data_IF_240015640148
#
_entry.id   IF_240015640148
#
_cell.length_a   1.000
_cell.length_b   1.000
_cell.length_c   1.000
_cell.angle_alpha   90.00
_cell.angle_beta   90.00
_cell.angle_gamma   90.00
#
_symmetry.space_group_name_H-M   'P 1'
#
loop_
_entity.id
_entity.type
_entity.pdbx_description
1 polymer ?
#
# COMPACT_ATOMS: atom_id res chain seq x y z
N UNK A 1 18.96 -10.16 -16.40
CA UNK A 1 17.84 -9.15 -16.40
C UNK A 1 17.99 -8.60 -15.31
N UNK A 2 18.32 -7.35 -15.04
CA UNK A 2 18.30 -6.67 -13.92
C UNK A 2 16.85 -6.90 -13.15
N UNK A 3 16.38 -7.27 -11.78
CA UNK A 3 15.21 -7.16 -11.62
C UNK A 3 14.55 -5.77 -11.38
N UNK A 4 13.85 -5.39 -12.07
CA UNK A 4 13.31 -3.90 -11.60
C UNK A 4 12.79 -3.54 -10.44
N UNK A 5 13.02 -2.36 -9.62
CA UNK A 5 12.12 -2.17 -8.70
C UNK A 5 10.56 -2.81 -8.48
N UNK A 6 10.56 -3.20 -7.58
CA UNK A 6 8.61 -3.27 -8.18
C UNK A 6 8.04 -2.34 -7.05
N UNK A 7 7.08 -1.39 -7.44
CA UNK A 7 6.10 -0.74 -6.17
C UNK A 7 4.88 -1.70 -5.73
N UNK A 8 4.60 -1.52 -4.42
CA UNK A 8 3.87 -2.39 -3.99
C UNK A 8 3.02 -0.40 -3.00
N UNK A 9 1.45 -0.83 -3.59
CA UNK A 9 0.63 0.34 -2.76
C UNK A 9 -0.33 -0.65 -1.59
N UNK A 10 -0.46 -0.32 -0.39
CA UNK A 10 -1.05 -0.98 0.58
C UNK A 10 -1.52 -0.09 1.71
N UNK A 11 -3.05 0.10 1.67
CA UNK A 11 -3.92 0.90 2.76
C UNK A 11 -4.52 0.28 3.57
N UNK A 12 -4.61 1.18 4.88
CA UNK A 12 -5.38 0.44 6.17
C UNK A 12 -6.98 1.27 6.53
N UNK A 13 -8.02 1.38 6.13
CA UNK A 13 -8.72 1.81 6.35
C UNK A 13 -10.20 0.71 6.75
N UNK A 14 -10.77 1.58 8.25
CA UNK A 14 -12.21 0.96 8.80
C UNK A 14 -11.56 -0.62 9.11
N UNK A 15 -10.46 -0.81 9.42
CA UNK A 15 -10.26 -2.10 9.68
C UNK A 15 -9.97 -3.11 9.14
N UNK A 16 -9.83 -2.54 7.93
CA UNK A 16 -9.20 -3.42 6.95
C UNK A 16 -7.79 -3.20 6.18
N UNK A 17 -7.34 -4.13 5.85
CA UNK A 17 -6.16 -3.87 4.64
C UNK A 17 -6.93 -3.74 3.09
N UNK A 18 -6.29 -2.88 1.80
CA UNK A 18 -6.64 -3.30 0.71
C UNK A 18 -5.55 -2.92 0.03
N UNK A 19 -5.03 -4.07 -0.81
CA UNK A 19 -3.76 -4.51 -1.53
C UNK A 19 -4.48 -4.35 -2.82
N UNK A 20 -4.84 -2.93 -3.76
CA UNK A 20 -4.51 -3.14 -5.13
C UNK A 20 -2.94 -3.70 -5.83
N UNK A 21 -3.41 -4.24 -7.23
CA UNK A 21 -1.59 -4.14 -7.74
C UNK A 21 -1.64 -2.87 -8.18
N UNK A 22 -0.43 -3.16 -8.78
CA UNK A 22 -0.41 -1.49 -8.55
C UNK A 22 0.52 -2.02 -10.43
N UNK A 23 -0.01 -0.50 -11.02
CA UNK A 23 0.33 -0.73 -12.92
C UNK A 23 1.71 0.42 -13.06
N UNK A 24 2.71 0.04 -13.57
CA UNK A 24 3.54 1.23 -14.67
C UNK A 24 2.90 2.00 -15.73
N UNK A 25 3.01 2.97 -15.47
CA UNK A 25 2.62 4.23 -16.40
C UNK A 25 3.80 4.24 -17.72
N UNK A 26 3.34 4.58 -18.84
CA UNK A 26 4.61 4.83 -19.76
C UNK A 26 5.29 5.95 -19.59
N UNK A 27 4.52 6.89 -18.60
CA UNK A 27 5.09 7.83 -18.15
C UNK A 27 6.04 7.43 -16.89
N UNK A 28 6.45 6.30 -16.55
CA UNK A 28 7.23 6.00 -15.16
C UNK A 28 6.51 6.26 -14.05
N UNK A 29 5.14 6.12 -14.33
CA UNK A 29 4.40 7.06 -13.06
C UNK A 29 3.80 5.08 -12.07
N UNK A 30 3.57 4.87 -11.16
CA UNK A 30 2.84 3.49 -10.74
C UNK A 30 1.55 4.38 -9.58
N UNK A 31 0.50 3.54 -10.43
CA UNK A 31 -1.17 3.53 -10.05
C UNK A 31 -1.42 2.41 -9.93
N UNK A 32 -2.69 2.77 -9.27
CA UNK A 32 -3.13 1.42 -8.37
C UNK A 32 -4.41 0.90 -9.50
N UNK A 33 -4.58 -0.71 -9.83
CA UNK A 33 -5.07 -1.21 -10.80
C UNK A 33 -5.94 -1.97 -10.48
N UNK A 34 -6.74 -3.01 -10.56
CA UNK A 34 -7.53 -4.04 -10.27
C UNK A 34 -7.08 -5.24 -10.60
N UNK A 35 -7.07 -6.09 -9.53
CA UNK A 35 -8.06 -6.18 -8.17
C UNK A 35 -7.72 -5.66 -7.30
N UNK A 36 -8.31 -5.10 -6.39
CA UNK A 36 -8.42 -4.43 -5.59
C UNK A 36 -8.87 -5.79 -4.02
N UNK A 37 -7.87 -6.05 -3.24
CA UNK A 37 -7.91 -7.37 -2.22
C UNK A 37 -8.06 -6.60 -1.14
N UNK A 38 -9.28 -6.85 -1.06
CA UNK A 38 -9.59 -6.21 0.83
C UNK A 38 -9.27 -7.65 1.90
N UNK A 39 -8.86 -6.87 3.47
CA UNK A 39 -8.47 -8.26 4.08
C UNK A 39 -8.97 -7.47 5.05
N UNK A 40 -9.66 -8.36 6.18
CA UNK A 40 -9.35 -8.38 7.56
C UNK A 40 -8.46 -7.70 8.04
N UNK A 41 -7.96 -6.52 9.25
CA UNK A 41 -6.85 -6.76 10.37
C UNK A 41 -6.70 -8.02 10.84
N UNK A 42 -7.52 -8.79 11.59
CA UNK A 42 -7.14 -10.17 12.05
C UNK A 42 -6.92 -10.82 11.21
N UNK A 43 -7.03 -10.88 10.15
CA UNK A 43 -6.61 -12.54 8.92
C UNK A 43 -5.38 -11.98 8.23
N UNK A 44 -4.08 -11.94 9.02
CA UNK A 44 -2.68 -12.02 8.74
C UNK A 44 -2.29 -12.70 7.52
N UNK A 45 -2.61 -13.99 7.39
CA UNK A 45 -2.51 -15.00 6.40
C UNK A 45 -3.74 -14.78 5.20
N UNK A 46 -5.07 -14.59 4.87
CA UNK A 46 -5.73 -12.98 4.10
C UNK A 46 -4.53 -12.17 3.38
N UNK A 47 -3.98 -11.47 4.17
CA UNK A 47 -3.11 -9.92 4.21
C UNK A 47 -1.66 -11.07 3.30
N UNK A 48 -1.16 -12.08 3.54
CA UNK A 48 0.14 -12.23 2.96
C UNK A 48 -0.06 -12.87 1.75
N UNK A 49 -1.54 -14.01 1.56
CA UNK A 49 -1.59 -14.25 0.29
C UNK A 49 -2.32 -13.09 -0.88
N UNK A 50 -2.64 -12.02 -0.50
CA UNK A 50 -2.73 -10.47 -0.84
C UNK A 50 -1.58 -10.12 -1.40
N UNK A 51 -0.55 -9.57 -0.67
CA UNK A 51 0.55 -9.25 -0.62
C UNK A 51 1.62 -10.35 -1.75
N UNK A 52 1.78 -11.70 -1.48
CA UNK A 52 2.04 -12.47 -2.49
C UNK A 52 1.31 -12.51 -4.10
N UNK A 53 0.01 -12.48 -4.20
CA UNK A 53 -0.50 -12.21 -5.60
C UNK A 53 0.05 -10.67 -6.34
N UNK A 54 0.13 -9.59 -5.18
CA UNK A 54 0.86 -8.63 -6.20
C UNK A 54 2.13 -8.42 -6.68
N UNK A 55 2.96 -9.47 -5.52
CA UNK A 55 4.43 -9.26 -5.31
C UNK A 55 4.84 -10.30 -7.03
N UNK A 56 3.91 -11.25 -6.75
CA UNK A 56 4.06 -12.19 -8.59
C UNK A 56 3.43 -11.83 -9.24
N UNK A 57 2.50 -10.80 -9.48
CA UNK A 57 1.88 -9.76 -10.74
C UNK A 57 3.15 -9.16 -11.19
N UNK A 58 3.80 -8.53 -10.24
CA UNK A 58 4.98 -7.31 -10.38
C UNK A 58 4.14 -6.09 -10.76
N UNK A 59 4.83 -5.07 -11.76
CA UNK A 59 4.46 -3.90 -12.07
C UNK A 59 4.07 -3.71 -13.78
N UNK A 60 2.93 -4.41 -14.67
CA UNK A 60 2.34 -4.33 -15.60
C UNK A 60 2.78 -3.11 -16.21
N UNK A 61 3.21 -3.00 -17.15
CA UNK A 61 3.49 -1.55 -18.16
C UNK A 61 1.91 -1.60 -18.81
N UNK A 62 1.31 0.03 -18.83
CA UNK A 62 0.09 0.20 -19.07
C UNK A 62 -0.27 1.75 -19.59
N UNK A 63 -1.15 1.87 -20.06
CA UNK A 63 -1.24 3.11 -21.09
C UNK A 63 -1.31 4.08 -19.73
N UNK A 64 -1.01 5.84 -19.65
CA UNK A 64 -1.23 6.57 -18.93
C UNK A 64 -2.62 6.79 -18.44
N UNK A 65 -3.11 6.68 -17.64
CA UNK A 65 -4.52 7.21 -17.32
C UNK A 65 -4.76 9.05 -17.68
N UNK A 66 -5.82 8.95 -18.13
CA UNK A 66 -6.04 10.35 -18.07
C UNK A 66 -6.89 10.82 -16.93
N UNK A 67 -5.87 11.65 -16.80
CA UNK A 67 -5.81 12.72 -15.42
C UNK A 67 -7.37 13.14 -15.00
N UNK A 68 -7.95 13.00 -16.03
CA UNK A 68 -9.68 13.70 -15.99
C UNK A 68 -10.65 12.66 -15.61
N UNK A 69 -10.33 11.72 -15.96
CA UNK A 69 -11.04 10.58 -15.99
C UNK A 69 -10.70 9.39 -14.78
N UNK A 70 -9.41 9.95 -14.25
CA UNK A 70 -8.85 8.85 -13.64
C UNK A 70 -9.19 8.97 -12.45
N UNK A 71 -10.53 7.94 -12.05
CA UNK A 71 -11.01 7.71 -10.68
C UNK A 71 -10.04 6.54 -9.79
N UNK A 72 -9.93 7.31 -8.71
CA UNK A 72 -8.82 5.82 -7.21
C UNK A 72 -9.63 4.66 -7.36
N UNK A 73 -9.24 3.41 -7.60
CA UNK A 73 -10.42 2.32 -7.47
C UNK A 73 -10.23 1.83 -5.89
N UNK A 74 -9.75 2.28 -5.00
CA UNK A 74 -9.60 2.36 -3.75
C UNK A 74 -10.32 2.64 -2.98
N UNK A 75 -11.15 3.69 -3.71
CA UNK A 75 -12.76 4.92 -3.15
C UNK A 75 -13.81 4.03 -3.30
N UNK A 76 -14.12 3.14 -4.94
CA UNK A 76 -14.94 2.28 -5.19
C UNK A 76 -14.70 0.56 -3.78
N UNK A 77 -13.25 -0.40 -4.22
CA UNK A 77 -13.36 -0.99 -3.13
C UNK A 77 -13.44 -0.53 -1.16
N UNK A 78 -13.24 0.19 -0.75
CA UNK A 78 -13.17 0.89 0.65
C UNK A 78 -14.26 1.54 1.17
N UNK A 79 -15.36 1.50 0.05
CA UNK A 79 -16.67 2.39 0.40
C UNK A 79 -16.59 3.68 1.13
N UNK A 80 -15.38 4.48 0.80
CA UNK A 80 -15.30 5.80 1.12
C UNK A 80 -16.08 7.07 0.22
N UNK A 81 -16.33 7.83 1.21
CA UNK A 81 -17.31 8.96 0.11
C UNK A 81 -16.56 9.71 -0.97
N UNK A 82 -15.56 9.68 -0.49
CA UNK A 82 -14.43 10.27 -1.46
C UNK A 82 -13.24 10.01 -1.30
N UNK A 83 -12.12 10.78 -2.45
CA UNK A 83 -10.35 10.59 -2.28
C UNK A 83 -10.12 11.32 -0.73
N UNK A 84 -10.59 12.44 -0.69
CA UNK A 84 -10.25 13.33 0.70
C UNK A 84 -10.43 12.76 2.12
N UNK A 85 -12.03 12.11 1.96
CA UNK A 85 -12.24 11.35 3.44
C UNK A 85 -11.38 10.49 3.08
N UNK A 86 -11.41 9.71 2.51
CA UNK A 86 -10.21 8.35 2.29
C UNK A 86 -8.96 8.69 2.86
N UNK A 87 -8.26 9.95 1.90
CA UNK A 87 -6.95 10.13 2.39
C UNK A 87 -6.81 10.64 3.68
N UNK A 88 -7.90 11.36 4.23
CA UNK A 88 -8.06 11.41 5.44
C UNK A 88 -7.44 10.51 7.06
N UNK A 89 -8.67 9.94 6.52
CA UNK A 89 -8.81 8.42 7.70
C UNK A 89 -8.19 7.19 7.56
N UNK A 90 -7.17 7.11 6.03
CA UNK A 90 -6.56 5.54 5.81
C UNK A 90 -5.06 6.00 6.32
N UNK A 91 -4.53 5.12 6.52
CA UNK A 91 -2.70 5.07 6.36
C UNK A 91 -2.73 4.29 4.89
N UNK A 92 -1.51 4.71 4.54
CA UNK A 92 -0.97 3.98 3.43
C UNK A 92 0.24 4.03 3.44
N UNK A 93 0.44 2.59 3.37
CA UNK A 93 2.13 1.63 3.08
C UNK A 93 2.36 2.03 1.48
N UNK A 94 3.54 3.15 1.24
CA UNK A 94 4.28 2.36 0.01
C UNK A 94 5.58 1.42 0.11
N UNK A 95 5.55 0.63 -0.61
CA UNK A 95 6.48 -0.62 -0.35
C UNK A 95 7.23 -0.81 -1.65
N UNK A 96 8.31 -0.71 -1.33
CA UNK A 96 9.66 -1.28 -2.87
C UNK A 96 10.19 -2.48 -2.62
N UNK A 97 9.66 -3.27 -3.69
CA UNK A 97 10.41 -4.64 -3.61
C UNK A 97 11.47 -4.58 -4.39
N UNK A 98 12.78 -4.40 -3.88
CA UNK A 98 14.28 -4.51 -4.30
C UNK A 98 14.82 -5.67 -4.35
N UNK A 99 16.17 -6.63 -5.27
CA UNK A 99 16.63 -7.45 -5.23
C UNK A 99 16.90 -7.98 -3.79
N UNK A 100 17.23 -7.17 -2.67
CA UNK A 100 18.02 -7.28 -1.23
C UNK A 100 17.12 -7.07 -0.36
N UNK A 101 16.08 -5.93 -0.55
CA UNK A 101 15.54 -6.11 0.38
C UNK A 101 13.13 -5.24 -0.02
N UNK A 102 12.73 -5.11 1.02
CA UNK A 102 11.95 -4.76 0.93
C UNK A 102 12.19 -2.98 1.61
N UNK A 103 11.72 -1.80 1.29
CA UNK A 103 11.88 -0.30 1.82
C UNK A 103 10.06 -0.68 1.95
N UNK A 104 9.74 -0.51 3.40
CA UNK A 104 8.35 -0.08 4.14
C UNK A 104 8.07 1.21 4.33
N UNK A 105 7.66 2.24 3.73
CA UNK A 105 7.26 3.68 3.95
C UNK A 105 5.68 3.78 4.39
N UNK A 106 5.53 3.81 5.89
CA UNK A 106 4.30 4.15 5.89
C UNK A 106 3.99 5.76 5.89
N UNK A 107 2.76 5.99 5.65
CA UNK A 107 2.43 7.66 5.55
C UNK A 107 2.63 8.22 7.08
N UNK A 108 2.86 9.31 6.72
CA UNK A 108 2.40 10.41 8.21
C UNK A 108 1.45 11.37 7.43
N UNK A 109 0.75 11.89 8.79
CA UNK A 109 -0.16 13.11 8.75
C UNK A 109 0.65 14.43 8.69
N UNK A 110 0.81 15.10 7.71
CA UNK A 110 1.06 16.45 7.60
C UNK A 110 -0.55 17.27 9.00
N UNK A 111 0.02 18.61 8.83
CA UNK A 111 -0.91 19.47 9.34
C UNK A 111 -2.10 19.70 9.22
N UNK A 112 -2.20 19.64 7.50
CA UNK A 112 -2.94 20.03 6.36
C UNK A 112 -3.90 18.80 6.03
N UNK A 113 -3.64 17.40 6.75
CA UNK A 113 -4.10 16.01 6.88
C UNK A 113 -3.91 15.14 5.45
N UNK A 114 -3.01 15.87 4.87
CA UNK A 114 -2.18 14.99 3.15
C UNK A 114 -1.27 13.92 3.88
N UNK A 115 -1.30 12.77 3.56
CA UNK A 115 0.27 11.95 3.36
C UNK A 115 1.33 12.70 3.23
N UNK A 116 2.37 12.04 4.18
CA UNK A 116 3.64 12.79 3.63
C UNK A 116 4.90 11.36 3.90
N UNK A 117 5.32 10.91 2.71
CA UNK A 117 6.23 9.91 2.82
C UNK A 117 7.44 10.03 3.13
N UNK A 118 7.84 11.75 3.21
CA UNK A 118 9.12 11.89 2.79
C UNK A 118 9.55 12.53 4.69
N UNK A 119 9.96 11.12 5.41
CA UNK A 119 10.32 11.45 7.08
C UNK A 119 10.93 9.82 7.02
N UNK A 120 11.59 9.54 8.24
CA UNK A 120 13.09 8.72 8.30
C UNK A 120 11.86 7.18 8.82
N UNK A 121 10.85 7.55 9.12
CA UNK A 121 10.48 6.50 9.40
C UNK A 121 10.10 5.56 8.45
N UNK A 122 11.50 4.47 8.07
CA UNK A 122 11.33 3.65 7.08
C UNK A 122 11.55 2.17 7.74
N UNK A 123 10.59 1.10 7.63
CA UNK A 123 10.51 0.19 7.79
C UNK A 123 12.15 -0.94 6.36
N UNK A 124 12.62 -1.68 7.48
CA UNK A 124 12.78 -2.57 5.92
C UNK A 124 12.90 -4.32 6.68
N UNK A 125 12.66 -5.06 5.23
CA UNK A 125 12.94 -6.29 5.60
C UNK A 125 13.75 -6.81 4.41
N UNK A 126 14.32 -8.44 4.47
CA UNK A 126 15.17 -9.23 3.83
C UNK A 126 13.97 -8.99 2.23
N UNK A 127 14.96 -9.33 1.31
CA UNK A 127 14.33 -9.13 -0.16
C UNK A 127 13.25 -10.52 -0.33
N UNK A 128 13.91 -11.54 0.63
CA UNK A 128 13.90 -12.91 0.46
C UNK A 128 12.38 -13.40 1.51
N UNK A 129 12.27 -11.47 2.46
CA UNK A 129 11.18 -12.15 3.51
C UNK A 129 9.60 -12.46 2.90
N UNK A 130 9.35 -13.63 3.46
CA UNK A 130 8.13 -14.27 3.18
C UNK A 130 6.86 -13.07 3.40
N UNK A 131 6.11 -13.40 2.52
CA UNK A 131 5.03 -12.00 2.59
C UNK A 131 4.07 -12.27 3.76
N UNK A 132 4.00 -13.49 4.81
CA UNK A 132 3.52 -13.17 6.10
C UNK A 132 4.26 -12.48 7.00
N UNK A 133 6.05 -12.27 7.32
CA UNK A 133 6.62 -10.94 7.72
C UNK A 133 6.20 -9.88 7.41
N UNK A 134 5.56 -9.73 6.09
CA UNK A 134 5.24 -8.48 5.55
C UNK A 134 3.89 -7.93 6.00
N UNK A 135 3.05 -8.73 6.07
CA UNK A 135 1.72 -8.83 7.09
C UNK A 135 2.14 -8.63 7.78
N UNK A 136 2.91 -9.52 8.78
CA UNK A 136 2.88 -9.28 10.52
C UNK A 136 3.57 -7.42 10.70
N UNK A 137 4.27 -7.13 10.04
CA UNK A 137 4.72 -6.06 9.87
C UNK A 137 3.94 -4.75 9.69
N UNK A 138 2.88 -4.91 8.55
CA UNK A 138 2.43 -3.67 8.62
C UNK A 138 0.97 -3.82 9.79
N UNK A 139 0.50 -5.18 10.17
CA UNK A 139 -0.64 -5.05 11.28
C UNK A 139 0.18 -4.43 12.61
N UNK A 140 1.47 -5.05 13.09
CA UNK A 140 2.20 -4.04 14.02
C UNK A 140 2.04 -2.97 13.79
N UNK A 141 2.29 -2.18 12.96
CA UNK A 141 2.29 -0.49 12.71
C UNK A 141 1.47 -0.53 13.04
N UNK A 142 -0.15 -0.88 12.03
CA UNK A 142 -1.09 -0.16 12.45
C UNK A 142 -1.71 -0.41 13.93
N UNK A 143 -1.37 -1.50 14.49
CA UNK A 143 -1.46 -1.25 15.99
C UNK A 143 -0.55 -0.13 16.88
N UNK A 144 0.61 0.04 16.58
CA UNK A 144 1.61 1.23 17.51
C UNK A 144 0.65 2.56 17.27
N UNK A 145 0.49 2.54 16.03
CA UNK A 145 -0.52 3.76 15.55
C UNK A 145 -1.82 4.31 16.17
N UNK A 146 -2.57 3.07 16.18
CA UNK A 146 -4.16 3.00 17.21
C UNK A 146 -3.58 3.18 18.35
N UNK A 147 -2.83 2.48 19.30
CA UNK A 147 -2.41 2.65 20.50
C UNK A 147 -2.25 3.47 21.03
N UNK A 148 -1.32 4.39 20.28
CA UNK A 148 -1.12 5.77 20.85
C UNK A 148 -1.69 6.91 21.25
N UNK A 149 -3.36 6.97 20.68
CA UNK A 149 -4.39 7.46 21.22
C UNK A 149 -4.93 7.58 22.30
N UNK A 150 -4.93 7.21 23.31
CA UNK A 150 -5.40 6.51 24.59
C UNK A 150 -4.32 7.22 25.87
N UNK A 151 -3.66 8.11 25.66
CA UNK A 151 -2.83 8.68 26.44
C UNK A 151 -3.41 10.06 26.61
#
# INVERSE_FOLDING_TARGET
MSASAQSIQVYFFENRFYVPDVGRTMDDVSVDIEPVRAVEMADVAGLAGALQATIERGNPRIPTPNRNTYEPIIIKASGAKNWRDFEKRALCFMITHLPDRFELVPSKRTRGGKWDFNHSDIGSLPGTAAPKTLAEWLVNHVKSVGGSAST
#
